data_IF_974681688189
#
_entry.id   IF_974681688189
#
_cell.length_a   1.000
_cell.length_b   1.000
_cell.length_c   1.000
_cell.angle_alpha   90.00
_cell.angle_beta   90.00
_cell.angle_gamma   90.00
#
_symmetry.space_group_name_H-M   'P 1'
#
loop_
_entity.id
_entity.type
_entity.pdbx_description
1 polymer ?
#
# COMPACT_ATOMS: atom_id res chain seq x y z
N UNK A 1 -4.20 14.09 4.60
CA UNK A 1 -2.78 13.37 3.97
C UNK A 1 -2.79 14.18 2.76
N UNK A 2 -1.33 14.66 3.04
CA UNK A 2 -0.94 15.37 1.05
C UNK A 2 -0.38 14.26 0.58
N UNK A 3 -0.64 13.74 -0.45
CA UNK A 3 0.32 13.07 -1.73
C UNK A 3 1.12 14.10 -1.94
N UNK A 4 2.16 13.25 -2.35
CA UNK A 4 3.27 14.06 -3.37
C UNK A 4 3.00 13.70 -4.93
N UNK A 5 3.38 14.85 -5.49
CA UNK A 5 2.19 15.15 -6.96
C UNK A 5 3.64 13.65 -7.72
N UNK A 6 4.06 13.09 -7.65
CA UNK A 6 4.98 11.65 -8.39
C UNK A 6 4.15 10.58 -8.55
N UNK A 7 3.25 10.62 -6.35
CA UNK A 7 3.10 9.44 -6.17
C UNK A 7 1.24 9.25 -7.22
N UNK A 8 0.74 10.69 -7.33
CA UNK A 8 -0.23 10.96 -7.56
C UNK A 8 -0.15 10.72 -9.16
N UNK A 9 0.93 11.15 -10.09
CA UNK A 9 1.17 10.67 -11.48
C UNK A 9 1.18 9.04 -11.30
N UNK A 10 2.04 8.63 -10.72
CA UNK A 10 2.26 6.69 -10.31
C UNK A 10 1.16 6.31 -10.45
N UNK A 11 0.00 6.53 -9.68
CA UNK A 11 -1.54 6.56 -9.40
C UNK A 11 -2.50 6.50 -10.59
N UNK A 12 -1.99 7.61 -11.67
CA UNK A 12 -2.55 7.55 -13.03
C UNK A 12 -2.16 6.68 -14.19
N UNK A 13 -0.95 6.24 -13.81
CA UNK A 13 -0.43 5.05 -14.90
C UNK A 13 -0.59 4.00 -14.19
N UNK A 14 -0.92 3.25 -12.91
CA UNK A 14 -1.49 1.92 -12.57
C UNK A 14 -2.99 1.82 -13.21
N UNK A 15 -3.31 0.24 -13.98
CA UNK A 15 -4.15 -0.19 -14.79
C UNK A 15 -5.55 -0.38 -13.81
N UNK A 16 -5.48 0.23 -12.86
CA UNK A 16 -6.88 -0.27 -11.43
C UNK A 16 -6.74 0.80 -11.39
N UNK A 17 -8.22 0.78 -10.67
CA UNK A 17 -8.92 1.82 -9.87
C UNK A 17 -8.65 1.41 -8.57
N UNK A 18 -8.43 3.03 -7.89
CA UNK A 18 -8.20 3.08 -6.64
C UNK A 18 -8.95 3.78 -5.86
N UNK A 19 -9.83 3.24 -4.94
CA UNK A 19 -10.65 3.68 -3.81
C UNK A 19 -9.41 4.38 -3.07
N UNK A 20 -10.30 5.00 -2.09
CA UNK A 20 -9.46 5.79 -0.74
C UNK A 20 -8.66 5.20 -0.05
N UNK A 21 -9.32 3.86 0.28
CA UNK A 21 -8.43 3.26 1.15
C UNK A 21 -7.01 2.51 0.13
N UNK A 22 -7.65 2.09 -0.74
CA UNK A 22 -6.42 1.53 -1.95
C UNK A 22 -5.52 2.92 -2.18
N UNK A 23 -5.60 3.90 -2.00
CA UNK A 23 -4.34 4.77 -1.91
C UNK A 23 -3.95 5.30 -1.17
N UNK A 24 -4.46 5.16 0.35
CA UNK A 24 -3.58 5.06 1.90
C UNK A 24 -2.71 4.45 2.17
N UNK A 25 -3.22 3.10 1.79
CA UNK A 25 -2.33 1.70 1.75
C UNK A 25 -0.79 1.59 0.73
N UNK A 26 -1.23 2.15 -0.49
CA UNK A 26 -0.19 2.56 -1.56
C UNK A 26 0.82 3.63 -0.85
N UNK A 27 0.42 4.53 -0.55
CA UNK A 27 0.85 5.50 0.52
C UNK A 27 1.81 5.38 0.98
N UNK A 28 1.53 4.67 1.91
CA UNK A 28 2.44 4.16 3.30
C UNK A 28 3.26 3.62 2.80
N UNK A 29 3.22 2.56 1.65
CA UNK A 29 4.64 1.61 0.68
C UNK A 29 5.43 2.56 0.46
N UNK A 30 4.86 3.88 -0.38
CA UNK A 30 5.23 4.74 -1.13
C UNK A 30 6.51 5.58 -0.33
N UNK A 31 5.77 5.97 0.77
CA UNK A 31 6.41 7.09 1.84
C UNK A 31 7.67 6.49 3.06
N UNK A 32 7.89 4.59 2.22
CA UNK A 32 8.64 4.01 3.04
C UNK A 32 9.77 3.66 2.56
N UNK A 33 11.40 4.08 2.75
CA UNK A 33 12.59 3.67 2.10
C UNK A 33 12.44 1.93 2.44
N UNK A 34 11.74 1.24 2.84
CA UNK A 34 12.17 0.04 3.47
C UNK A 34 10.64 -0.91 3.27
N UNK A 35 10.55 -2.07 2.83
CA UNK A 35 9.60 -2.99 3.28
C UNK A 35 9.13 -3.09 4.35
N UNK A 36 7.65 -2.88 4.28
CA UNK A 36 6.81 -2.93 5.53
C UNK A 36 5.79 -3.81 5.63
N UNK A 37 5.79 -3.95 7.07
CA UNK A 37 5.22 -5.43 7.24
C UNK A 37 3.37 -4.89 7.10
N UNK A 38 2.64 -6.62 7.09
CA UNK A 38 1.67 -6.11 7.47
C UNK A 38 0.81 -5.32 8.32
N UNK A 39 1.11 -5.94 9.41
CA UNK A 39 0.91 -4.72 10.66
C UNK A 39 1.19 -3.41 10.78
N UNK A 40 2.21 -3.37 10.33
CA UNK A 40 2.95 -2.08 10.74
C UNK A 40 2.10 -1.15 9.64
N UNK A 41 1.62 -1.45 8.42
CA UNK A 41 0.75 -0.92 7.43
C UNK A 41 -0.68 -0.66 8.07
N UNK A 42 -1.48 -1.66 8.86
CA UNK A 42 -2.51 -1.62 9.47
C UNK A 42 -2.60 -0.59 10.90
N UNK A 43 -1.32 -0.68 11.57
CA UNK A 43 -1.46 0.36 12.44
C UNK A 43 -0.88 1.73 11.78
N UNK A 44 -0.57 2.02 11.00
CA UNK A 44 -0.33 3.75 9.65
C UNK A 44 -1.49 3.89 9.31
N UNK A 45 -2.68 2.84 8.83
CA UNK A 45 -3.84 3.28 8.52
C UNK A 45 -4.77 3.45 9.74
N UNK A 46 -4.44 2.57 11.06
CA UNK A 46 -5.16 2.61 11.61
C UNK A 46 -5.48 4.65 12.21
N UNK A 47 -4.51 5.37 12.19
CA UNK A 47 -4.48 6.72 12.17
C UNK A 47 -4.95 7.66 11.68
N UNK A 48 -5.03 7.23 10.50
CA UNK A 48 -5.94 8.17 9.41
C UNK A 48 -7.70 7.44 9.05
N UNK A 49 -7.50 6.02 9.33
CA UNK A 49 -9.19 5.45 9.30
C UNK A 49 -8.95 4.21 10.58
N UNK A 50 -9.46 4.78 11.88
CA UNK A 50 -9.79 4.07 12.93
C UNK A 50 -10.59 2.79 13.07
N UNK A 51 -11.66 2.78 12.07
CA UNK A 51 -12.42 1.17 12.34
C UNK A 51 -11.94 0.64 10.79
N UNK A 52 -10.53 0.36 10.50
CA UNK A 52 -10.00 -0.63 9.49
C UNK A 52 -9.76 -1.77 10.36
N UNK A 53 -10.37 -2.89 9.56
CA UNK A 53 -9.85 -4.19 9.97
C UNK A 53 -8.50 -4.61 9.44
N UNK A 54 -8.09 -5.61 10.63
CA UNK A 54 -6.72 -5.78 9.45
C UNK A 54 -6.64 -6.68 8.60
N UNK A 55 -8.15 -7.83 8.32
CA UNK A 55 -8.54 -8.79 7.17
C UNK A 55 -8.87 -7.64 5.99
N UNK A 56 -9.24 -6.08 6.14
CA UNK A 56 -9.55 -5.57 5.20
C UNK A 56 -8.02 -4.58 4.36
N UNK A 57 -7.18 -4.46 5.34
CA UNK A 57 -5.84 -4.20 4.73
C UNK A 57 -5.21 -5.39 4.05
N UNK A 58 -4.83 -6.45 4.62
CA UNK A 58 -4.56 -8.01 4.07
C UNK A 58 -5.72 -7.99 2.57
N UNK A 59 -6.47 -7.88 2.29
CA UNK A 59 -6.93 -7.86 1.39
C UNK A 59 -6.81 -7.30 0.14
N UNK A 60 -6.67 -5.54 0.74
CA UNK A 60 -5.76 -4.72 -0.04
C UNK A 60 -4.11 -5.11 -0.81
N UNK A 61 -3.73 -5.49 0.15
CA UNK A 61 -2.42 -5.70 0.05
C UNK A 61 -1.90 -7.05 -1.04
N UNK A 62 -2.95 -8.16 -0.88
CA UNK A 62 -3.34 -9.34 -1.64
C UNK A 62 -3.46 -8.62 -3.35
N UNK A 63 -4.55 -8.03 -2.78
CA UNK A 63 -5.43 -7.25 -4.21
C UNK A 63 -3.69 -6.96 -5.10
N UNK A 64 -3.30 -5.65 -4.96
CA UNK A 64 -1.89 -5.25 -5.38
C UNK A 64 -1.32 -6.32 -5.60
N UNK A 65 -0.51 -7.25 -5.04
CA UNK A 65 0.06 -8.42 -5.37
C UNK A 65 -0.39 -9.25 -6.28
N UNK A 66 -1.38 -9.38 -6.46
CA UNK A 66 -2.02 -9.71 -7.54
C UNK A 66 -1.85 -8.79 -9.23
N UNK A 67 -2.05 -8.08 -8.96
CA UNK A 67 -2.35 -6.91 -9.88
C UNK A 67 -0.30 -6.85 -9.82
N UNK A 68 0.38 -7.18 -9.57
CA UNK A 68 2.39 -6.78 -10.01
C UNK A 68 2.49 -5.74 -9.32
N UNK A 69 1.72 -4.87 -8.35
CA UNK A 69 2.27 -3.46 -8.20
C UNK A 69 2.97 -3.19 -6.83
N UNK A 70 2.36 -4.69 -5.64
CA UNK A 70 2.97 -4.69 -4.75
C UNK A 70 4.37 -6.27 -4.88
N UNK A 71 5.19 -6.04 -4.28
CA UNK A 71 5.94 -7.27 -4.19
C UNK A 71 5.79 -7.63 -2.62
N UNK A 72 5.18 -9.24 -2.72
CA UNK A 72 5.58 -9.70 -1.33
C UNK A 72 6.70 -10.21 -1.08
N UNK A 73 7.42 -10.36 -0.02
CA UNK A 73 9.10 -10.45 0.62
C UNK A 73 8.68 -11.62 1.55
N UNK A 74 8.39 -12.91 1.07
CA UNK A 74 7.65 -14.17 2.10
C UNK A 74 8.69 -14.17 3.19
N UNK A 75 10.00 -13.94 3.57
CA UNK A 75 10.88 -14.80 4.45
C UNK A 75 10.00 -13.76 5.66
N UNK A 76 10.42 -12.26 5.67
CA UNK A 76 9.72 -11.40 6.50
C UNK A 76 8.41 -10.69 6.43
N UNK A 77 7.64 -11.50 5.66
CA UNK A 77 6.61 -11.16 5.64
C UNK A 77 6.02 -9.72 5.40
N UNK A 78 6.56 -9.23 4.81
CA UNK A 78 7.14 -7.63 4.31
C UNK A 78 6.40 -7.24 3.03
N UNK A 79 6.20 -6.46 2.59
CA UNK A 79 5.90 -5.50 1.36
C UNK A 79 6.33 -4.02 0.59
N UNK A 80 6.62 -4.53 -0.40
CA UNK A 80 7.46 -3.06 -1.09
C UNK A 80 6.74 -3.25 -2.21
N UNK A 81 6.67 -1.91 -3.24
CA UNK A 81 6.45 -1.77 -4.10
C UNK A 81 7.31 -2.26 -5.72
N UNK A 82 6.66 -3.06 -6.55
CA UNK A 82 7.38 -4.08 -7.37
C UNK A 82 7.90 -3.59 -8.28
N UNK A 83 7.45 -1.69 -8.53
CA UNK A 83 8.50 -0.83 -9.82
C UNK A 83 8.75 0.38 -9.09
N UNK A 84 9.41 0.43 -7.57
CA UNK A 84 10.42 1.57 -7.08
C UNK A 84 11.24 2.27 -8.46
N UNK A 85 11.24 2.54 -8.84
CA UNK A 85 12.37 3.27 -9.58
C UNK A 85 13.86 3.61 -9.38
#
# INVERSE_FOLDING_TARGET
>A
MKYSPLFLEYCQQLPISLTSLRKAVLCCLWQSNKPLKAYEIVELLMVIKPNITPPTVYRVLDFFTQHGILHKIDPIQSYTLCSAP
#
